data_IF_818441649819
#
_entry.id   IF_818441649819
#
_cell.length_a   1.000
_cell.length_b   1.000
_cell.length_c   1.000
_cell.angle_alpha   90.00
_cell.angle_beta   90.00
_cell.angle_gamma   90.00
#
_symmetry.space_group_name_H-M   'P 1'
#
loop_
_entity.id
_entity.type
_entity.pdbx_description
1 polymer ?
#
# COMPACT_ATOMS: atom_id res chain seq x y z
N UNK A 1 9.49 -23.00 10.68
CA UNK A 1 7.78 -22.76 10.09
C UNK A 1 7.92 -22.83 8.65
N UNK A 2 6.44 -23.46 8.22
CA UNK A 2 5.77 -23.87 6.87
C UNK A 2 4.78 -22.30 6.63
N UNK A 3 4.81 -21.68 6.12
CA UNK A 3 4.10 -20.63 6.02
C UNK A 3 3.04 -20.89 4.71
N UNK A 4 2.05 -20.75 4.79
CA UNK A 4 0.95 -20.46 3.31
C UNK A 4 0.14 -19.42 3.25
N UNK A 5 1.00 -18.32 2.15
CA UNK A 5 -0.10 -16.90 1.57
C UNK A 5 -0.91 -17.45 0.80
N UNK A 6 -2.57 -17.18 0.95
CA UNK A 6 -3.13 -17.12 0.36
C UNK A 6 -4.18 -15.82 -0.01
N UNK A 7 -3.77 -15.31 -1.77
CA UNK A 7 -4.71 -14.25 -1.61
C UNK A 7 -5.10 -14.12 -3.23
N UNK A 8 -6.27 -13.36 -3.81
CA UNK A 8 -6.39 -13.34 -4.95
C UNK A 8 -6.05 -11.97 -5.33
N UNK A 9 -5.74 -11.04 -4.35
CA UNK A 9 -4.92 -9.70 -4.82
C UNK A 9 -3.73 -9.56 -5.12
N UNK A 10 -3.32 -10.92 -6.12
CA UNK A 10 -2.02 -10.60 -6.78
C UNK A 10 -2.14 -10.85 -8.09
N UNK A 11 -1.15 -9.92 -9.05
CA UNK A 11 -1.42 -9.56 -10.29
C UNK A 11 0.33 -9.19 -11.18
N UNK A 12 0.11 -9.18 -12.21
CA UNK A 12 1.15 -8.51 -12.65
C UNK A 12 1.47 -6.80 -12.82
N UNK A 13 0.35 -6.77 -12.15
CA UNK A 13 -0.15 -5.22 -12.28
C UNK A 13 -0.44 -4.33 -10.72
N UNK A 14 -0.45 -5.72 -9.70
CA UNK A 14 -0.95 -5.23 -8.49
C UNK A 14 0.52 -4.51 -7.77
N UNK A 15 -0.17 -3.67 -6.62
CA UNK A 15 0.95 -2.96 -6.19
C UNK A 15 1.17 -3.46 -4.63
N UNK A 16 0.55 -3.03 -3.76
CA UNK A 16 1.11 -3.36 -2.30
C UNK A 16 1.53 -5.00 -1.29
N UNK A 17 0.11 -5.44 -2.06
CA UNK A 17 -0.03 -6.90 -1.27
C UNK A 17 0.83 -7.71 -2.47
N UNK A 18 1.45 -7.49 -3.89
CA UNK A 18 2.00 -8.29 -4.32
C UNK A 18 3.34 -8.21 -3.62
N UNK A 19 4.40 -6.88 -3.89
CA UNK A 19 5.43 -6.55 -3.11
C UNK A 19 5.61 -7.22 -1.92
N UNK A 20 4.62 -7.04 -0.60
CA UNK A 20 4.30 -7.29 0.81
C UNK A 20 5.24 -8.88 0.44
N UNK A 21 4.46 -9.45 -0.36
CA UNK A 21 4.35 -11.51 -0.60
C UNK A 21 5.90 -11.71 -1.26
N UNK A 22 6.24 -10.44 -2.10
CA UNK A 22 7.41 -10.90 -2.41
C UNK A 22 9.18 -10.38 -2.18
N UNK A 23 8.69 -9.43 -1.03
CA UNK A 23 9.60 -9.13 -0.19
C UNK A 23 9.80 -9.91 1.09
N UNK A 24 8.56 -10.80 1.92
CA UNK A 24 8.29 -11.75 2.34
C UNK A 24 8.96 -12.98 1.98
N UNK A 25 9.08 -13.37 0.70
CA UNK A 25 9.76 -14.58 0.08
C UNK A 25 11.65 -14.21 0.33
N UNK A 26 11.69 -13.16 -0.03
CA UNK A 26 13.13 -12.43 -0.20
C UNK A 26 13.75 -12.58 1.55
N UNK A 27 12.83 -12.10 2.36
CA UNK A 27 12.97 -12.50 3.84
C UNK A 27 13.47 -14.08 4.17
N UNK A 28 12.46 -14.60 4.17
CA UNK A 28 12.82 -16.03 4.17
C UNK A 28 13.71 -16.95 3.12
N UNK A 29 14.07 -16.29 2.37
CA UNK A 29 15.22 -17.15 1.72
C UNK A 29 16.89 -16.28 2.20
N UNK A 30 16.53 -14.83 2.86
CA UNK A 30 17.92 -14.15 3.26
C UNK A 30 18.10 -14.66 4.51
N UNK A 31 16.99 -14.53 5.43
CA UNK A 31 17.54 -14.19 6.99
C UNK A 31 16.33 -15.65 7.56
N UNK A 32 16.05 -16.07 6.94
CA UNK A 32 15.06 -17.23 7.64
C UNK A 32 15.01 -19.06 6.88
N UNK A 33 16.17 -19.11 6.65
CA UNK A 33 16.38 -20.31 5.26
C UNK A 33 15.68 -21.40 5.84
N UNK A 34 15.59 -21.91 7.07
CA UNK A 34 15.05 -23.49 7.52
C UNK A 34 13.93 -22.82 7.54
N UNK A 35 12.87 -22.09 7.41
CA UNK A 35 11.50 -21.49 6.97
C UNK A 35 11.02 -21.68 5.75
N UNK A 36 10.16 -22.31 5.21
CA UNK A 36 9.20 -22.66 4.03
C UNK A 36 8.22 -22.07 3.54
N UNK A 37 8.01 -21.62 2.43
CA UNK A 37 7.05 -20.51 2.08
C UNK A 37 6.41 -21.32 0.83
N UNK A 38 5.51 -21.32 1.02
CA UNK A 38 3.48 -21.83 -0.31
C UNK A 38 2.91 -20.48 -0.70
N UNK A 39 2.65 -20.49 -1.45
CA UNK A 39 1.91 -19.12 -2.18
C UNK A 39 0.94 -19.46 -2.95
N UNK A 40 -0.40 -19.56 -2.48
CA UNK A 40 -1.73 -20.02 -3.82
C UNK A 40 -2.22 -18.83 -4.07
N UNK A 41 -2.09 -18.26 -5.36
CA UNK A 41 -2.75 -17.12 -5.87
C UNK A 41 -3.15 -17.65 -7.20
N UNK A 42 -4.30 -16.73 -8.13
CA UNK A 42 -5.34 -16.93 -9.22
C UNK A 42 -4.22 -16.73 -10.58
N UNK A 43 -4.12 -17.31 -11.78
CA UNK A 43 -3.29 -17.34 -12.69
C UNK A 43 -3.96 -17.70 -14.05
N UNK A 44 -3.36 -16.95 -15.26
CA UNK A 44 -3.97 -17.35 -16.65
C UNK A 44 -3.79 -18.58 -16.65
N UNK A 45 -3.46 -20.00 -15.95
CA UNK A 45 -3.16 -20.89 -16.20
C UNK A 45 -3.34 -21.87 -14.53
N UNK A 46 -3.48 -23.01 -14.77
CA UNK A 46 -2.87 -23.92 -13.14
C UNK A 46 -1.36 -24.23 -13.73
N UNK A 47 -0.63 -24.13 -12.20
CA UNK A 47 0.62 -23.97 -12.74
C UNK A 47 1.63 -24.37 -11.72
N UNK A 48 2.72 -25.13 -10.84
CA UNK A 48 3.30 -24.87 -9.89
C UNK A 48 5.23 -24.42 -10.28
N UNK A 49 5.15 -23.23 -9.69
CA UNK A 49 6.78 -23.00 -9.37
C UNK A 49 7.51 -22.82 -8.54
N UNK A 50 8.55 -23.13 -8.64
CA UNK A 50 9.69 -23.48 -7.01
C UNK A 50 10.57 -22.45 -7.52
N UNK A 51 10.74 -21.76 -6.64
CA UNK A 51 12.01 -20.32 -6.65
C UNK A 51 12.59 -20.74 -5.17
N UNK A 52 14.00 -21.68 -4.87
CA UNK A 52 14.19 -21.40 -3.79
C UNK A 52 13.59 -21.86 -2.27
N UNK A 53 13.12 -21.58 -1.67
CA UNK A 53 12.15 -21.77 -0.03
C UNK A 53 11.17 -21.58 -0.76
N UNK A 54 10.32 -21.03 -1.55
CA UNK A 54 9.18 -20.34 -2.17
C UNK A 54 8.71 -21.61 -2.83
N UNK A 55 7.15 -22.40 -3.10
CA UNK A 55 6.37 -22.88 -3.81
C UNK A 55 5.20 -22.14 -4.08
N UNK A 56 5.02 -21.56 -5.42
CA UNK A 56 3.82 -20.77 -6.04
C UNK A 56 3.13 -21.74 -6.51
N UNK A 57 2.15 -22.00 -6.60
CA UNK A 57 0.58 -22.61 -6.92
C UNK A 57 0.12 -21.31 -7.73
N UNK A 58 -0.23 -21.28 -9.08
CA UNK A 58 -1.16 -20.60 -9.59
C UNK A 58 -2.41 -21.28 -9.90
N UNK A 59 -3.53 -20.63 -10.16
CA UNK A 59 -4.55 -21.58 -9.96
C UNK A 59 -5.19 -20.57 -11.22
N UNK A 60 -5.87 -21.55 -12.70
CA UNK A 60 -6.28 -20.81 -13.45
C UNK A 60 -7.94 -20.16 -13.16
N UNK A 61 -7.69 -18.60 -13.11
CA UNK A 61 -9.18 -18.17 -12.86
C UNK A 61 -9.29 -17.20 -13.89
N UNK A 62 -10.58 -16.58 -13.77
CA UNK A 62 -11.35 -15.36 -14.85
C UNK A 62 -11.28 -14.10 -14.48
N UNK A 63 -10.48 -13.62 -15.32
CA UNK A 63 -10.15 -12.29 -15.01
C UNK A 63 -11.32 -11.22 -15.18
N UNK A 64 -11.41 -10.80 -13.48
CA UNK A 64 -12.46 -9.47 -13.25
C UNK A 64 -11.84 -8.02 -14.10
N UNK A 65 -10.86 -8.15 -13.89
CA UNK A 65 -10.43 -6.67 -14.42
C UNK A 65 -9.38 -6.60 -15.80
N UNK A 66 -9.70 -6.61 -16.76
CA UNK A 66 -8.81 -6.18 -17.97
C UNK A 66 -7.72 -5.23 -17.78
N UNK A 67 -8.15 -4.27 -17.15
CA UNK A 67 -7.29 -3.08 -16.59
C UNK A 67 -6.11 -3.43 -15.17
N UNK A 68 -6.33 -3.83 -14.56
CA UNK A 68 -5.57 -4.43 -13.34
C UNK A 68 -4.81 -6.01 -13.11
N UNK A 69 -5.80 -6.62 -14.15
CA UNK A 69 -5.56 -8.05 -14.82
C UNK A 69 -5.63 -8.62 -13.15
N UNK A 70 -6.12 -8.06 -12.66
CA UNK A 70 -7.07 -9.31 -11.12
C UNK A 70 -8.19 -10.17 -11.87
N UNK A 71 -7.72 -11.46 -11.13
CA UNK A 71 -8.37 -12.48 -11.61
C UNK A 71 -9.00 -12.76 -10.26
N UNK A 72 -10.73 -13.84 -10.43
CA UNK A 72 -11.30 -14.28 -9.34
C UNK A 72 -11.02 -15.94 -8.93
N UNK A 73 -10.34 -16.27 -7.88
CA UNK A 73 -10.05 -17.69 -7.29
C UNK A 73 -11.03 -18.03 -7.39
N UNK A 74 -12.41 -19.15 -7.91
CA UNK A 74 -13.11 -19.64 -7.82
C UNK A 74 -12.99 -20.29 -7.26
N UNK A 75 -11.77 -21.62 -7.70
CA UNK A 75 -11.48 -23.40 -7.40
C UNK A 75 -11.36 -23.13 -6.30
N UNK A 76 -11.99 -23.19 -5.11
CA UNK A 76 -12.06 -22.76 -3.53
C UNK A 76 -11.26 -24.40 -3.70
N UNK A 77 -11.68 -25.73 -4.20
CA UNK A 77 -11.25 -27.02 -4.01
C UNK A 77 -9.85 -26.89 -4.41
N UNK A 78 -9.48 -26.89 -5.26
CA UNK A 78 -8.17 -26.64 -5.70
C UNK A 78 -7.31 -26.35 -4.37
N UNK A 79 -7.49 -25.11 -4.22
CA UNK A 79 -6.90 -24.40 -2.56
C UNK A 79 -6.77 -25.67 -1.25
N UNK A 80 -8.20 -26.42 -1.20
CA UNK A 80 -7.90 -27.62 -0.42
C UNK A 80 -6.98 -28.49 -0.38
N UNK A 81 -6.84 -28.84 -1.54
CA UNK A 81 -6.33 -29.93 -2.35
C UNK A 81 -4.60 -29.72 -2.07
N UNK A 82 -4.15 -28.67 -2.45
CA UNK A 82 -3.01 -27.63 -2.29
C UNK A 82 -2.74 -27.77 -0.50
N UNK A 83 -3.46 -27.26 -0.36
CA UNK A 83 -3.41 -27.20 1.38
C UNK A 83 -3.17 -28.23 1.97
N UNK A 84 -3.85 -29.30 1.90
CA UNK A 84 -4.06 -30.74 2.22
C UNK A 84 -2.79 -31.23 1.68
N UNK A 85 -1.81 -30.84 0.72
CA UNK A 85 -0.81 -31.65 0.21
C UNK A 85 0.36 -31.08 1.12
N UNK A 86 0.14 -29.82 1.02
CA UNK A 86 1.47 -28.76 1.53
C UNK A 86 1.73 -29.07 2.93
N UNK A 87 0.41 -28.63 3.85
CA UNK A 87 0.29 -28.79 5.25
C UNK A 87 1.12 -28.36 5.77
N UNK A 88 0.97 -26.70 5.47
CA UNK A 88 1.90 -25.52 6.53
C UNK A 88 1.40 -25.99 7.93
N UNK A 89 2.19 -25.47 8.52
CA UNK A 89 2.33 -24.48 10.00
C UNK A 89 1.13 -23.51 10.67
N UNK A 90 0.91 -22.39 9.27
CA UNK A 90 0.35 -21.65 9.58
C UNK A 90 -0.36 -20.68 8.48
N UNK A 91 -1.36 -20.15 8.18
CA UNK A 91 -2.42 -19.81 7.08
C UNK A 91 -2.09 -18.40 7.21
N UNK A 92 -1.94 -17.63 6.23
CA UNK A 92 -2.03 -16.17 5.97
C UNK A 92 -2.97 -16.04 4.88
N UNK A 93 -4.10 -15.29 5.21
CA UNK A 93 -4.80 -14.76 4.40
C UNK A 93 -5.20 -13.12 4.15
N UNK A 94 -4.98 -12.61 2.99
CA UNK A 94 -4.83 -11.24 2.25
C UNK A 94 -6.32 -10.83 2.20
N UNK A 95 -7.29 -11.87 2.35
CA UNK A 95 -8.38 -12.07 1.16
C UNK A 95 -9.86 -12.13 2.31
N UNK A 96 -10.53 -10.72 2.40
CA UNK A 96 -11.71 -10.63 2.96
C UNK A 96 -12.92 -11.32 2.38
N UNK A 97 -13.06 -11.82 1.36
CA UNK A 97 -14.22 -12.96 0.53
C UNK A 97 -13.92 -14.22 0.99
N UNK A 98 -14.47 -15.08 -0.46
CA UNK A 98 -14.68 -16.18 -0.49
C UNK A 98 -13.37 -17.43 0.15
N UNK A 99 -12.22 -16.64 -0.28
CA UNK A 99 -10.84 -17.10 -0.13
C UNK A 99 -10.85 -17.32 1.52
N UNK A 100 -10.53 -16.05 1.89
CA UNK A 100 -10.95 -15.83 3.67
C UNK A 100 -11.55 -17.05 4.21
N UNK A 101 -12.53 -17.31 3.98
CA UNK A 101 -13.73 -18.25 4.67
C UNK A 101 -12.65 -19.38 4.46
N UNK A 102 -12.66 -19.52 3.06
CA UNK A 102 -11.58 -20.62 3.08
C UNK A 102 -10.34 -21.30 3.94
N UNK A 103 -10.07 -20.52 3.08
CA UNK A 103 -8.55 -20.65 4.78
C UNK A 103 -8.74 -20.69 6.55
N UNK A 104 -9.80 -20.12 6.48
CA UNK A 104 -10.39 -20.68 7.85
C UNK A 104 -10.93 -22.00 8.36
N UNK A 105 -11.99 -22.72 7.03
CA UNK A 105 -12.24 -24.04 7.07
C UNK A 105 -11.26 -24.75 6.83
N UNK A 106 -9.84 -24.55 6.14
CA UNK A 106 -8.88 -25.33 5.72
C UNK A 106 -7.93 -25.58 6.90
N UNK A 107 -7.76 -24.13 7.90
CA UNK A 107 -6.97 -24.15 9.01
C UNK A 107 -7.56 -24.92 9.89
N UNK A 108 -9.01 -25.22 10.54
CA UNK A 108 -9.50 -25.89 11.18
C UNK A 108 -9.49 -27.27 10.84
N UNK A 109 -9.34 -27.59 9.31
CA UNK A 109 -9.34 -29.17 9.11
C UNK A 109 -8.11 -29.64 9.13
N UNK A 110 -6.53 -28.61 9.28
CA UNK A 110 -5.62 -29.12 9.13
C UNK A 110 -4.93 -29.25 10.61
N UNK A 111 -5.77 -28.37 11.13
CA UNK A 111 -5.66 -28.06 13.03
C UNK A 111 -4.54 -27.21 12.90
N UNK A 112 -4.30 -25.94 12.29
CA UNK A 112 -2.88 -24.91 11.88
C UNK A 112 -3.91 -23.82 12.31
N UNK A 113 -2.89 -22.42 12.99
CA UNK A 113 -3.31 -21.43 13.15
C UNK A 113 -3.66 -20.46 12.03
N UNK A 114 -4.66 -19.87 11.82
CA UNK A 114 -4.84 -18.81 10.63
C UNK A 114 -5.02 -17.57 10.92
N UNK A 115 -4.20 -16.40 10.00
CA UNK A 115 -3.98 -15.03 9.95
C UNK A 115 -5.20 -14.24 9.24
N UNK A 116 -5.20 -13.48 9.68
CA UNK A 116 -5.89 -12.06 8.81
C UNK A 116 -4.65 -11.56 8.19
N UNK A 117 -4.73 -10.68 6.84
CA UNK A 117 -4.23 -9.62 6.93
C UNK A 117 -4.80 -8.91 6.38
N UNK A 118 -5.92 -7.83 6.96
CA UNK A 118 -6.66 -6.55 6.24
C UNK A 118 -5.10 -5.47 5.83
N UNK A 119 -5.24 -5.94 4.56
CA UNK A 119 -4.05 -4.57 3.45
C UNK A 119 -4.96 -3.31 3.18
N UNK A 120 -6.51 -3.41 3.33
CA UNK A 120 -7.66 -2.41 3.01
C UNK A 120 -8.73 -2.11 3.64
N UNK A 121 -8.93 -0.62 3.65
CA UNK A 121 -10.41 -0.49 4.35
C UNK A 121 -11.21 -0.25 3.09
N UNK A 122 -11.46 -1.64 2.80
CA UNK A 122 -12.61 -1.94 1.50
C UNK A 122 -13.88 -1.68 1.71
N UNK A 123 -14.56 -1.08 2.88
CA UNK A 123 -16.02 -0.71 3.15
C UNK A 123 -16.05 1.17 2.63
N UNK A 124 -14.91 1.34 3.05
CA UNK A 124 -15.00 2.93 2.98
C UNK A 124 -14.62 3.58 1.36
N UNK A 125 -13.35 2.39 0.95
CA UNK A 125 -12.76 2.85 -0.13
C UNK A 125 -13.57 2.32 -1.64
N UNK A 126 -14.37 1.77 -1.35
CA UNK A 126 -15.14 0.86 -1.90
C UNK A 126 -16.82 0.98 -2.33
N UNK A 127 -17.35 0.45 -1.33
CA UNK A 127 -18.96 1.03 -0.97
C UNK A 127 -19.14 1.97 -0.64
N UNK A 128 -19.01 2.53 0.35
CA UNK A 128 -19.50 4.37 0.67
C UNK A 128 -19.74 5.09 -0.57
N UNK A 129 -19.12 4.96 -1.76
CA UNK A 129 -19.22 5.41 -2.78
C UNK A 129 -20.21 5.15 -3.91
N UNK A 130 -20.13 3.46 -3.54
CA UNK A 130 -21.37 3.16 -4.57
C UNK A 130 -22.63 2.93 -4.14
N UNK A 131 -23.13 3.06 -2.64
CA UNK A 131 -24.22 3.04 -1.83
C UNK A 131 -24.71 4.69 -1.94
N UNK A 132 -24.05 5.42 -2.29
CA UNK A 132 -24.94 6.86 -2.38
C UNK A 132 -26.08 7.19 -2.97
N UNK A 133 -26.65 6.18 -3.77
CA UNK A 133 -27.59 6.16 -4.77
C UNK A 133 -28.81 5.50 -4.26
N UNK A 134 -28.68 4.89 -2.77
CA UNK A 134 -29.50 4.17 -1.72
C UNK A 134 -29.84 5.10 -1.04
N UNK A 135 -29.98 6.56 -0.97
CA UNK A 135 -29.81 7.31 -0.19
C UNK A 135 -28.81 7.15 1.52
N UNK A 136 -28.92 8.57 2.01
CA UNK A 136 -28.42 8.16 3.68
C UNK A 136 -28.67 6.87 4.42
N UNK A 137 -29.91 6.73 4.10
CA UNK A 137 -30.48 5.60 5.24
C UNK A 137 -30.03 4.06 4.41
N UNK A 138 -30.06 3.99 3.65
CA UNK A 138 -29.40 2.74 2.83
C UNK A 138 -28.26 2.58 3.01
N UNK A 139 -27.26 3.71 2.51
CA UNK A 139 -25.75 3.72 2.92
C UNK A 139 -25.31 3.56 4.19
N UNK A 140 -25.76 3.63 5.61
CA UNK A 140 -25.74 3.68 6.60
C UNK A 140 -26.15 2.04 7.20
N UNK A 141 -26.81 1.31 6.25
CA UNK A 141 -27.41 0.14 6.45
C UNK A 141 -26.61 -0.80 6.54
N UNK A 142 -26.12 -0.93 4.20
CA UNK A 142 -24.96 -1.59 3.72
C UNK A 142 -23.73 -1.28 4.56
N UNK A 143 -23.29 -0.05 5.12
CA UNK A 143 -21.92 0.03 6.12
C UNK A 143 -22.32 -1.23 6.99
N UNK A 144 -23.22 -1.21 8.11
CA UNK A 144 -23.27 -1.85 9.12
C UNK A 144 -23.78 -3.53 8.70
N UNK A 145 -23.34 -3.65 7.93
CA UNK A 145 -24.04 -5.16 7.17
C UNK A 145 -22.79 -5.30 7.10
N UNK A 146 -21.64 -4.32 6.17
CA UNK A 146 -20.51 -4.45 5.66
C UNK A 146 -19.59 -4.69 7.15
N UNK A 147 -19.73 -4.28 8.38
CA UNK A 147 -19.15 -4.34 9.20
C UNK A 147 -19.54 -5.34 10.63
N UNK A 148 -20.45 -6.03 10.00
CA UNK A 148 -20.92 -7.10 11.14
C UNK A 148 -20.36 -8.00 10.30
N UNK A 149 -20.62 -8.24 8.15
CA UNK A 149 -19.28 -9.01 7.92
C UNK A 149 -17.82 -9.12 8.11
N UNK A 150 -17.30 -7.99 8.53
CA UNK A 150 -15.75 -7.81 8.51
C UNK A 150 -15.92 -8.47 10.16
N UNK A 151 -16.44 -8.01 11.11
CA UNK A 151 -16.16 -8.66 12.49
C UNK A 151 -16.51 -10.48 12.13
N UNK A 152 -17.49 -10.74 11.53
CA UNK A 152 -17.41 -12.65 11.54
C UNK A 152 -16.79 -13.19 10.87
N UNK A 153 -15.50 -12.33 9.63
CA UNK A 153 -14.57 -13.29 9.27
C UNK A 153 -13.38 -12.99 10.08
N UNK A 154 -13.16 -11.91 10.36
CA UNK A 154 -11.88 -11.36 10.99
C UNK A 154 -11.94 -12.51 12.36
N UNK A 155 -12.82 -12.13 13.02
CA UNK A 155 -13.01 -13.14 14.39
C UNK A 155 -13.21 -14.74 14.46
N UNK A 156 -12.69 -15.13 12.93
CA UNK A 156 -12.46 -16.32 12.89
C UNK A 156 -11.14 -17.06 12.73
N UNK A 157 -10.06 -15.85 12.63
CA UNK A 157 -8.97 -16.15 12.54
C UNK A 157 -8.39 -15.85 14.40
N UNK A 158 -6.79 -16.28 14.14
CA UNK A 158 -6.57 -16.27 15.46
C UNK A 158 -5.66 -15.30 15.60
N UNK A 159 -5.02 -14.77 14.35
CA UNK A 159 -5.13 -13.17 14.45
C UNK A 159 -5.43 -12.56 13.40
N UNK A 160 -5.84 -11.23 13.64
CA UNK A 160 -6.03 -9.79 12.50
C UNK A 160 -4.76 -9.23 12.27
N UNK A 161 -3.98 -8.61 11.65
CA UNK A 161 -3.21 -8.15 11.22
C UNK A 161 -3.55 -6.80 10.30
N UNK A 162 -2.88 -5.49 11.08
CA UNK A 162 -3.35 -4.29 10.34
C UNK A 162 -2.11 -3.52 10.34
N UNK A 163 -1.54 -2.83 9.33
CA UNK A 163 -0.48 -1.65 9.05
C UNK A 163 -0.69 -0.80 9.49
N UNK A 164 -1.61 -0.32 10.30
CA UNK A 164 -1.65 0.70 11.01
C UNK A 164 -2.35 1.17 12.42
N UNK A 165 -1.96 1.43 13.72
CA UNK A 165 -2.48 1.40 14.82
C UNK A 165 -4.22 1.92 14.84
N UNK A 166 -4.28 3.20 14.25
CA UNK A 166 -5.42 3.98 13.70
C UNK A 166 -6.34 2.90 13.28
N UNK A 167 -5.86 2.37 11.66
CA UNK A 167 -6.82 1.14 11.82
C UNK A 167 -7.05 0.08 12.62
N UNK A 168 -6.09 -0.48 13.25
CA UNK A 168 -6.75 -1.39 14.69
C UNK A 168 -7.68 -0.90 15.49
N UNK A 169 -7.82 0.44 15.99
CA UNK A 169 -8.52 0.88 16.43
C UNK A 169 -9.85 1.17 16.21
N UNK A 170 -9.93 1.26 14.68
CA UNK A 170 -11.68 1.11 13.69
C UNK A 170 -11.72 -0.37 14.37
N UNK A 171 -10.77 -1.21 13.43
CA UNK A 171 -11.28 -2.74 13.64
C UNK A 171 -11.33 -3.26 14.95
N UNK A 172 -11.75 -2.95 16.28
CA UNK A 172 -11.47 -2.97 17.31
C UNK A 172 -13.27 -2.73 17.73
N UNK A 173 -12.93 -0.95 17.13
CA UNK A 173 -14.60 -0.43 17.36
C UNK A 173 -15.97 -1.05 16.58
N UNK A 174 -15.09 -1.94 15.51
CA UNK A 174 -15.89 -2.65 15.11
C UNK A 174 -16.51 -4.03 15.36
N UNK A 175 -15.87 -4.53 17.16
CA UNK A 175 -16.20 -5.75 17.47
C UNK A 175 -14.70 -6.25 16.75
N UNK A 176 -14.03 -6.42 16.24
CA UNK A 176 -12.75 -7.53 16.07
C UNK A 176 -11.93 -7.17 17.24
N UNK A 177 -11.68 -8.30 18.02
CA UNK A 177 -10.83 -8.90 18.91
C UNK A 177 -9.53 -9.02 19.27
N UNK A 178 -9.19 -9.54 17.97
CA UNK A 178 -7.90 -10.13 17.84
C UNK A 178 -7.06 -9.45 16.69
N UNK A 179 -7.15 -8.34 17.24
CA UNK A 179 -6.35 -7.57 16.10
C UNK A 179 -4.98 -7.21 16.52
N UNK A 180 -4.06 -7.17 16.33
CA UNK A 180 -2.25 -7.20 15.92
C UNK A 180 -2.10 -6.27 14.99
N UNK A 181 -1.59 -5.11 15.24
CA UNK A 181 -1.04 -4.30 14.98
C UNK A 181 0.92 -4.45 14.17
N UNK A 182 0.69 -4.75 12.84
CA UNK A 182 2.20 -4.70 12.37
C UNK A 182 2.32 -3.66 11.22
N UNK A 183 3.49 -3.62 10.42
CA UNK A 183 4.12 -2.96 9.93
C UNK A 183 4.84 -3.49 8.51
N UNK A 184 3.99 -2.12 7.36
CA UNK A 184 4.98 -3.02 6.00
C UNK A 184 6.53 -2.13 6.00
N UNK A 185 6.98 -2.56 5.28
CA UNK A 185 8.60 -2.00 5.00
C UNK A 185 8.68 -1.50 3.80
N UNK A 186 9.92 -0.82 3.64
CA UNK A 186 10.73 -0.26 2.76
C UNK A 186 11.87 -1.06 2.06
N UNK A 187 12.43 -1.41 1.34
CA UNK A 187 13.55 -1.20 0.68
C UNK A 187 14.59 -0.96 0.92
N UNK A 188 15.36 -0.53 1.91
CA UNK A 188 16.52 0.07 2.68
C UNK A 188 17.67 -0.22 1.52
N UNK A 189 18.23 -0.80 0.83
CA UNK A 189 19.28 -1.16 -0.16
C UNK A 189 19.01 0.07 -1.58
N UNK A 190 17.69 0.08 -1.61
CA UNK A 190 17.21 0.78 -3.02
C UNK A 190 16.42 2.00 -2.52
N UNK A 191 15.83 2.48 -1.67
CA UNK A 191 15.19 3.24 -1.34
C UNK A 191 16.17 4.23 0.16
N UNK A 192 16.95 4.91 -0.49
CA UNK A 192 17.84 5.40 0.49
C UNK A 192 18.74 7.25 -0.23
N UNK A 193 18.86 8.16 0.82
CA UNK A 193 19.62 9.11 0.24
C UNK A 193 21.37 8.43 -0.42
N UNK A 194 20.73 9.40 -1.56
CA UNK A 194 22.40 9.26 -2.62
C UNK A 194 22.04 10.60 -3.18
N UNK A 195 23.25 11.61 -3.22
CA UNK A 195 23.68 13.00 -3.47
C UNK A 195 23.74 13.02 -4.85
N UNK A 196 24.41 11.80 -5.33
CA UNK A 196 25.37 12.06 -6.41
C UNK A 196 24.35 11.80 -7.84
N UNK A 197 22.81 11.22 -7.25
CA UNK A 197 22.05 10.54 -8.58
C UNK A 197 20.99 11.80 -8.71
N UNK A 198 21.36 12.89 -7.59
CA UNK A 198 20.15 14.16 -7.64
C UNK A 198 19.84 14.70 -8.81
N UNK A 199 20.73 15.28 -8.94
CA UNK A 199 21.37 15.94 -9.75
C UNK A 199 20.87 15.80 -11.96
N UNK A 200 21.54 14.62 -11.61
CA UNK A 200 21.12 14.02 -13.18
C UNK A 200 19.51 13.59 -13.54
N UNK A 201 19.09 13.52 -12.54
CA UNK A 201 17.80 13.22 -12.87
C UNK A 201 16.49 14.33 -12.37
N UNK A 202 17.54 15.41 -11.89
CA UNK A 202 16.78 16.98 -12.13
C UNK A 202 16.81 17.34 -13.49
N UNK A 203 18.34 17.16 -14.28
CA UNK A 203 18.37 17.33 -15.64
C UNK A 203 17.60 16.61 -16.63
N UNK A 204 17.48 15.43 -16.42
CA UNK A 204 16.27 14.14 -17.41
C UNK A 204 15.44 14.88 -17.07
N UNK A 205 14.67 15.12 -16.31
CA UNK A 205 13.06 15.92 -15.91
C UNK A 205 13.08 17.39 -16.52
N UNK A 206 14.07 18.23 -16.65
CA UNK A 206 14.05 19.46 -17.27
C UNK A 206 13.80 20.18 -15.86
N UNK A 207 14.34 20.13 -14.79
CA UNK A 207 14.05 21.06 -13.75
C UNK A 207 14.95 22.06 -13.44
N UNK A 208 15.06 22.97 -13.61
CA UNK A 208 15.93 24.22 -13.12
C UNK A 208 16.31 24.53 -11.45
N UNK A 209 17.69 24.61 -11.34
CA UNK A 209 17.91 24.84 -9.56
C UNK A 209 17.21 25.54 -8.81
N UNK A 210 16.96 26.32 -9.43
CA UNK A 210 15.48 27.31 -8.71
C UNK A 210 14.37 26.66 -8.27
N UNK A 211 13.91 25.89 -9.49
CA UNK A 211 12.73 25.24 -9.90
C UNK A 211 12.23 24.44 -8.09
N UNK A 212 11.60 24.33 -7.68
CA UNK A 212 10.63 23.48 -6.78
C UNK A 212 10.14 21.67 -6.89
N UNK A 213 10.60 21.13 -6.93
CA UNK A 213 10.55 19.82 -7.55
C UNK A 213 9.09 19.01 -6.57
N UNK A 214 8.09 18.89 -6.95
CA UNK A 214 6.90 17.94 -6.28
C UNK A 214 6.32 16.85 -6.82
N UNK A 215 6.74 15.48 -6.17
CA UNK A 215 6.28 14.44 -6.72
C UNK A 215 4.79 13.54 -6.47
N UNK A 216 4.25 13.04 -7.53
CA UNK A 216 3.49 12.17 -6.81
C UNK A 216 3.48 10.85 -7.51
N UNK A 217 3.39 10.23 -6.83
CA UNK A 217 3.93 8.63 -6.93
C UNK A 217 2.24 7.38 -6.69
N UNK A 218 1.77 7.40 -7.55
CA UNK A 218 0.50 6.49 -7.01
C UNK A 218 -0.49 5.84 -8.38
N UNK A 219 -1.72 5.49 -8.12
CA UNK A 219 -3.04 4.63 -9.23
C UNK A 219 -3.11 5.93 -9.55
N UNK A 220 -3.73 6.41 -10.93
CA UNK A 220 -4.60 7.95 -10.75
C UNK A 220 -6.28 7.71 -10.50
N UNK A 221 -6.63 7.36 -9.37
CA UNK A 221 -7.99 6.99 -9.49
C UNK A 221 -8.44 7.90 -8.23
N UNK A 222 -10.10 7.61 -8.04
CA UNK A 222 -11.11 8.76 -7.31
C UNK A 222 -10.20 8.68 -5.74
N UNK A 223 -10.47 7.65 -5.57
CA UNK A 223 -9.52 7.24 -3.80
C UNK A 223 -8.24 7.28 -3.39
N UNK A 224 -7.38 7.72 -4.39
CA UNK A 224 -6.16 8.09 -4.50
C UNK A 224 -6.45 9.67 -4.58
N UNK A 225 -7.39 10.59 -4.74
CA UNK A 225 -7.66 12.01 -4.70
C UNK A 225 -7.13 12.67 -5.73
N UNK A 226 -6.53 12.34 -7.06
CA UNK A 226 -5.47 12.71 -7.96
C UNK A 226 -6.18 13.57 -8.17
N UNK A 227 -7.40 14.24 -8.52
CA UNK A 227 -7.76 15.07 -9.10
C UNK A 227 -7.46 16.90 -8.03
N UNK A 228 -7.83 16.18 -6.75
CA UNK A 228 -7.48 17.52 -5.87
C UNK A 228 -5.85 17.76 -5.62
N UNK A 229 -5.27 16.87 -6.38
CA UNK A 229 -3.57 17.23 -6.41
C UNK A 229 -3.69 18.17 -7.42
N UNK A 230 -4.28 17.69 -8.64
CA UNK A 230 -4.15 18.48 -9.91
C UNK A 230 -4.74 20.01 -9.95
N UNK A 231 -5.92 19.80 -9.26
CA UNK A 231 -6.48 20.98 -9.38
C UNK A 231 -5.38 21.94 -7.74
N UNK A 232 -4.80 21.41 -6.93
CA UNK A 232 -4.09 22.34 -5.90
C UNK A 232 -2.79 22.70 -6.93
N UNK A 233 -2.20 21.90 -7.58
CA UNK A 233 -1.30 22.28 -8.00
C UNK A 233 -1.14 23.35 -9.05
N UNK A 234 -2.38 23.01 -9.96
CA UNK A 234 -3.11 24.72 -10.85
C UNK A 234 -3.30 26.14 -9.65
N UNK A 235 -3.55 25.69 -8.61
CA UNK A 235 -4.04 26.87 -7.95
C UNK A 235 -2.49 27.36 -7.54
N UNK A 236 -1.40 26.54 -7.18
CA UNK A 236 -0.18 27.07 -6.86
C UNK A 236 0.91 27.83 -7.66
N UNK A 237 0.12 27.07 -9.49
CA UNK A 237 1.24 27.49 -9.74
C UNK A 237 0.38 29.09 -10.56
N UNK A 238 -0.64 29.42 -10.10
CA UNK A 238 -1.26 30.44 -10.93
C UNK A 238 -0.47 31.84 -9.67
N UNK A 239 -1.10 31.25 -8.38
CA UNK A 239 -0.19 32.40 -7.31
C UNK A 239 1.50 32.63 -7.43
N UNK A 240 2.61 31.62 -7.77
CA UNK A 240 3.99 31.72 -8.03
C UNK A 240 4.27 30.94 -9.56
N UNK A 241 4.09 31.43 -10.13
CA UNK A 241 4.42 30.97 -11.87
C UNK A 241 6.06 30.45 -11.89
N UNK A 242 6.12 29.45 -12.25
CA UNK A 242 7.77 29.20 -12.37
C UNK A 242 8.50 28.49 -11.37
N UNK A 243 8.09 28.72 -10.23
CA UNK A 243 8.56 28.19 -9.01
C UNK A 243 8.90 26.80 -8.46
N UNK A 244 7.36 26.42 -9.36
CA UNK A 244 7.06 24.96 -9.28
C UNK A 244 6.84 24.18 -10.13
N UNK A 245 7.25 22.53 -9.80
CA UNK A 245 7.00 21.38 -11.15
C UNK A 245 6.77 20.80 -10.29
N UNK A 246 5.98 19.76 -10.98
CA UNK A 246 4.86 18.08 -10.89
C UNK A 246 4.89 17.75 -11.62
N UNK A 247 6.06 16.37 -10.74
CA UNK A 247 6.03 15.33 -11.49
C UNK A 247 4.57 14.20 -10.80
N UNK A 248 4.08 13.44 -11.98
CA UNK A 248 3.28 12.39 -11.54
C UNK A 248 3.79 11.01 -12.34
N UNK A 249 4.00 10.52 -11.16
CA UNK A 249 3.85 8.67 -11.54
C UNK A 249 3.26 7.78 -12.06
N UNK A 250 2.48 7.27 -12.50
CA UNK A 250 1.35 6.39 -12.46
C UNK A 250 0.44 6.44 -13.59
N UNK A 251 -0.58 5.85 -13.76
CA UNK A 251 -1.68 5.39 -14.22
C UNK A 251 -2.63 5.15 -13.73
N UNK A 252 -4.06 5.56 -13.84
CA UNK A 252 -5.32 4.68 -13.52
C UNK A 252 -6.75 5.36 -14.76
N UNK A 253 -7.81 5.35 -13.72
CA UNK A 253 -8.83 5.43 -14.54
C UNK A 253 -9.17 7.24 -14.85
N UNK A 254 -8.63 8.09 -14.10
CA UNK A 254 -8.84 9.54 -14.27
C UNK A 254 -7.67 9.95 -15.38
N UNK A 255 -6.89 9.35 -15.56
CA UNK A 255 -5.77 9.53 -16.58
C UNK A 255 -6.14 10.92 -17.70
N UNK A 256 -7.28 10.97 -18.43
CA UNK A 256 -7.78 11.57 -19.15
C UNK A 256 -8.46 12.28 -18.79
N UNK A 257 -8.82 12.62 -17.21
CA UNK A 257 -9.47 14.14 -16.65
C UNK A 257 -7.95 14.84 -16.44
N UNK A 258 -7.26 14.50 -15.69
CA UNK A 258 -5.85 15.01 -14.98
C UNK A 258 -5.20 15.46 -16.63
N UNK A 259 -5.10 14.77 -17.91
CA UNK A 259 -4.55 15.35 -19.11
C UNK A 259 -5.19 16.87 -19.94
N UNK A 260 -6.59 16.61 -19.23
CA UNK A 260 -6.74 17.97 -19.68
C UNK A 260 -6.78 18.70 -19.24
N UNK A 261 -6.58 18.97 -17.48
CA UNK A 261 -6.15 19.88 -16.86
C UNK A 261 -5.04 20.27 -17.16
N UNK A 262 -3.84 19.27 -17.30
CA UNK A 262 -2.72 19.93 -17.78
C UNK A 262 -2.37 20.79 -19.75
N UNK A 263 -3.28 20.04 -20.24
CA UNK A 263 -3.27 20.90 -21.38
C UNK A 263 -3.94 22.72 -21.57
N UNK A 264 -4.82 22.90 -20.11
CA UNK A 264 -5.24 23.95 -19.99
C UNK A 264 -4.58 25.22 -19.50
N UNK A 265 -3.92 24.73 -18.30
CA UNK A 265 -3.01 25.50 -17.57
C UNK A 265 -1.81 25.60 -17.00
N UNK A 266 -1.15 23.98 -17.27
CA UNK A 266 0.48 23.88 -16.78
C UNK A 266 0.69 23.36 -17.33
N UNK A 267 0.58 23.03 -18.99
CA UNK A 267 1.44 22.17 -19.81
C UNK A 267 2.87 22.39 -19.34
N UNK A 268 3.23 23.55 -19.35
CA UNK A 268 5.14 23.35 -19.11
C UNK A 268 5.30 22.68 -17.77
N UNK A 269 4.68 23.00 -16.96
CA UNK A 269 5.05 22.49 -15.39
C UNK A 269 4.69 21.56 -14.95
N UNK A 270 3.65 20.16 -15.61
CA UNK A 270 3.50 18.85 -14.80
C UNK A 270 4.03 17.80 -16.19
N UNK A 271 4.79 17.21 -15.60
CA UNK A 271 5.37 15.69 -16.49
C UNK A 271 4.87 14.71 -16.11
N UNK A 272 4.10 13.92 -17.08
CA UNK A 272 4.00 12.62 -16.71
C UNK A 272 4.62 11.55 -16.93
N UNK A 273 5.03 10.47 -15.99
CA UNK A 273 5.53 8.99 -16.33
C UNK A 273 4.30 8.10 -15.80
N UNK A 274 4.09 7.83 -17.17
CA UNK A 274 3.09 6.22 -17.10
C UNK A 274 3.01 5.21 -16.03
N UNK A 275 4.49 5.16 -15.82
CA UNK A 275 4.88 3.61 -15.22
C UNK A 275 6.12 3.69 -15.22
N UNK A 276 6.81 3.37 -13.91
CA UNK A 276 8.47 3.16 -13.33
C UNK A 276 8.27 1.85 -12.64
N UNK A 277 8.72 0.81 -13.73
CA UNK A 277 8.89 -0.35 -13.61
C UNK A 277 10.06 -0.67 -12.23
N UNK A 278 11.41 -0.05 -12.53
CA UNK A 278 12.44 -0.15 -12.13
C UNK A 278 12.42 0.33 -10.74
N UNK A 279 12.45 0.06 -9.62
CA UNK A 279 12.94 0.52 -8.40
C UNK A 279 13.64 1.39 -7.82
N UNK A 280 15.17 1.07 -8.91
CA UNK A 280 15.89 2.61 -8.66
C UNK A 280 15.54 3.37 -9.87
N UNK A 281 14.87 3.52 -10.81
CA UNK A 281 14.62 4.64 -11.20
C UNK A 281 13.69 5.06 -10.17
N UNK A 282 12.99 4.50 -9.66
CA UNK A 282 11.51 5.21 -8.72
C UNK A 282 12.38 6.15 -7.56
N UNK A 283 13.72 5.23 -7.27
CA UNK A 283 14.21 6.14 -5.86
C UNK A 283 14.79 7.19 -6.43
N UNK A 284 15.54 7.14 -7.53
CA UNK A 284 16.05 8.34 -8.33
C UNK A 284 15.10 9.93 -8.33
N UNK A 285 13.58 9.36 -9.15
CA UNK A 285 12.80 10.38 -8.89
C UNK A 285 12.43 10.72 -7.44
N UNK A 286 11.93 9.99 -6.07
CA UNK A 286 12.09 10.72 -5.10
C UNK A 286 13.40 11.51 -4.35
N UNK A 287 14.54 11.01 -4.64
CA UNK A 287 15.51 11.66 -4.25
C UNK A 287 15.65 13.19 -4.63
N UNK A 288 15.40 13.37 -6.12
CA UNK A 288 15.17 14.73 -7.06
C UNK A 288 14.03 15.45 -6.35
N UNK A 289 13.28 14.62 -5.85
CA UNK A 289 12.01 15.92 -5.45
C UNK A 289 12.18 16.46 -4.26
N UNK A 290 11.90 17.75 -4.29
CA UNK A 290 12.04 18.17 -2.85
C UNK A 290 10.73 18.07 -2.05
N UNK A 291 9.51 17.50 -2.37
CA UNK A 291 8.70 17.60 -1.48
C UNK A 291 7.77 16.29 -2.12
N UNK A 292 7.56 15.62 -1.88
CA UNK A 292 6.71 14.46 -1.86
C UNK A 292 5.22 14.65 -1.97
N UNK A 293 4.01 15.03 -2.29
CA UNK A 293 2.58 14.97 -2.23
C UNK A 293 1.66 13.91 -2.46
N UNK A 294 0.85 13.70 -1.31
CA UNK A 294 0.02 12.82 -0.79
C UNK A 294 -1.21 13.51 -0.80
N UNK A 295 -2.43 13.41 -1.68
CA UNK A 295 -3.49 13.64 -1.54
C UNK A 295 -4.64 13.16 -0.96
N UNK A 296 -4.48 11.65 -1.07
CA UNK A 296 -5.15 10.49 -0.26
C UNK A 296 -5.62 10.64 0.83
N UNK A 297 -6.56 11.00 1.12
CA UNK A 297 -7.42 10.75 2.47
C UNK A 297 -7.96 9.56 2.55
N UNK A 298 -7.87 8.08 2.30
CA UNK A 298 -8.18 6.71 2.39
C UNK A 298 -7.14 6.08 2.55
N UNK A 299 -5.50 6.06 2.37
CA UNK A 299 -4.45 5.66 2.25
C UNK A 299 -4.09 5.02 3.82
N UNK A 300 -4.58 3.47 3.92
CA UNK A 300 -4.35 2.15 4.57
C UNK A 300 -2.71 2.65 5.48
N UNK A 301 -1.32 2.51 4.57
CA UNK A 301 -0.28 2.81 4.66
C UNK A 301 0.18 3.26 4.18
N UNK A 302 0.77 3.69 3.22
CA UNK A 302 1.06 4.49 2.10
C UNK A 302 2.71 4.57 1.97
N UNK A 303 2.93 3.08 1.62
CA UNK A 303 4.14 2.50 1.00
C UNK A 303 4.95 3.93 -0.04
N UNK A 304 4.53 4.63 -1.36
CA UNK A 304 5.09 5.62 -1.66
C UNK A 304 5.42 6.69 -0.50
N UNK A 305 4.79 7.03 0.29
CA UNK A 305 5.23 8.59 1.28
C UNK A 305 6.34 7.71 2.11
N UNK A 306 6.60 6.27 2.42
CA UNK A 306 7.29 5.31 3.35
C UNK A 306 8.75 5.38 2.32
N UNK A 307 8.64 5.28 1.21
CA UNK A 307 10.04 5.12 0.09
C UNK A 307 10.42 6.49 -0.12
N UNK A 308 9.51 7.85 -0.60
CA UNK A 308 9.90 8.95 -0.09
C UNK A 308 10.74 9.50 0.88
N UNK A 309 9.95 8.86 2.18
CA UNK A 309 10.94 9.51 3.21
C UNK A 309 12.27 8.56 3.52
N UNK A 310 12.22 7.68 3.49
CA UNK A 310 13.14 6.74 3.32
C UNK A 310 14.38 7.36 1.81
N UNK A 311 14.05 7.76 1.30
CA UNK A 311 15.13 8.20 0.34
C UNK A 311 15.54 9.90 0.98
N UNK A 312 15.27 10.58 1.85
CA UNK A 312 15.55 11.86 2.47
C UNK A 312 14.35 12.99 1.82
N UNK A 313 13.03 12.39 1.11
CA UNK A 313 12.37 13.30 0.68
C UNK A 313 10.83 13.59 1.48
N UNK A 314 10.59 14.76 2.37
CA UNK A 314 9.46 15.17 3.23
C UNK A 314 8.49 14.95 2.47
N UNK A 315 7.27 14.56 3.44
CA UNK A 315 6.02 14.49 2.87
C UNK A 315 4.60 15.54 3.27
N UNK A 316 4.30 16.27 2.32
CA UNK A 316 3.29 16.87 2.70
C UNK A 316 1.43 16.30 2.25
N UNK A 317 0.65 16.35 2.17
CA UNK A 317 -0.75 15.80 2.43
C UNK A 317 -1.51 16.77 3.10
N UNK A 318 -2.87 15.60 3.09
CA UNK A 318 -4.11 16.46 3.44
C UNK A 318 -4.27 15.45 5.08
N UNK A 319 -4.02 15.62 6.21
CA UNK A 319 -4.02 15.30 7.34
C UNK A 319 -5.50 13.81 7.64
N UNK A 320 -5.53 12.82 8.37
CA UNK A 320 -6.54 12.63 8.92
C UNK A 320 -6.48 10.65 8.03
N UNK A 321 -6.18 10.58 7.10
CA UNK A 321 -5.72 9.06 6.80
C UNK A 321 -5.19 8.13 7.81
N UNK A 322 -5.17 6.88 7.39
CA UNK A 322 -4.45 5.70 8.07
C UNK A 322 -3.09 5.80 7.81
N UNK A 323 -2.32 6.68 6.85
CA UNK A 323 -1.13 7.00 6.87
C UNK A 323 -0.31 8.01 7.42
N UNK A 324 -1.18 8.39 8.14
CA UNK A 324 -0.43 9.93 9.34
C UNK A 324 0.17 9.09 9.85
N UNK A 325 0.54 7.84 10.11
CA UNK A 325 1.04 6.52 11.51
C UNK A 325 2.57 6.82 10.74
N UNK A 326 2.40 6.56 9.42
CA UNK A 326 4.04 6.34 8.90
C UNK A 326 4.76 7.71 8.38
N UNK A 327 3.94 8.30 8.74
CA UNK A 327 4.82 9.74 8.50
C UNK A 327 5.68 10.39 9.80
N UNK A 328 7.23 10.40 9.32
CA UNK A 328 8.42 10.63 10.23
C UNK A 328 8.88 12.12 11.02
N UNK A 329 7.76 12.70 10.75
CA UNK A 329 8.09 14.13 10.58
C UNK A 329 7.10 15.23 10.81
N UNK A 330 6.86 16.23 11.34
CA UNK A 330 5.90 16.80 11.93
C UNK A 330 5.00 17.04 10.14
N UNK A 331 3.78 17.56 11.00
CA UNK A 331 2.73 17.29 10.20
C UNK A 331 1.78 18.57 10.28
N UNK A 332 2.14 19.66 10.74
CA UNK A 332 1.66 21.10 11.58
C UNK A 332 0.92 21.37 10.40
N UNK A 333 1.83 21.84 9.15
CA UNK A 333 1.35 22.56 7.79
C UNK A 333 0.39 21.70 6.78
N UNK A 334 0.21 20.44 8.01
CA UNK A 334 -0.62 19.46 6.34
C UNK A 334 -1.59 20.01 6.46
N UNK A 335 -2.63 19.94 5.04
CA UNK A 335 -4.42 20.25 5.00
C UNK A 335 -4.61 19.18 5.79
N UNK A 336 -5.77 20.59 6.37
CA UNK A 336 -6.94 19.88 7.53
C UNK A 336 -7.99 19.52 6.64
N UNK A 337 -8.57 20.02 5.70
CA UNK A 337 -9.62 20.46 4.53
C UNK A 337 -8.71 19.27 3.53
N UNK A 338 -10.40 18.44 3.27
CA UNK A 338 -10.04 17.46 1.81
C UNK A 338 -10.28 18.56 0.58
N UNK A 339 -9.35 19.72 0.48
CA UNK A 339 -9.58 21.05 -0.70
C UNK A 339 -8.89 20.87 -1.12
N UNK A 340 -8.63 21.58 -2.75
CA UNK A 340 -7.87 21.95 -3.53
C UNK A 340 -7.10 23.24 -2.89
N UNK A 341 -8.06 24.48 -2.11
CA UNK A 341 -7.30 25.29 -1.95
C UNK A 341 -6.24 25.07 -0.78
N UNK A 342 -6.56 24.28 0.26
CA UNK A 342 -5.99 23.73 1.86
C UNK A 342 -5.38 23.22 1.48
N UNK A 343 -4.96 21.99 0.42
CA UNK A 343 -3.67 21.42 -0.40
C UNK A 343 -2.36 22.48 -1.03
N UNK A 344 -2.60 23.54 -1.46
CA UNK A 344 -2.04 24.31 -1.95
C UNK A 344 -1.65 24.86 -0.90
N UNK A 345 -1.88 25.51 0.23
CA UNK A 345 -1.59 26.12 1.10
C UNK A 345 -0.83 25.55 1.98
N UNK A 346 -0.84 24.18 2.42
CA UNK A 346 -0.08 23.22 2.63
C UNK A 346 1.12 23.36 1.50
N UNK A 347 1.42 22.84 0.70
CA UNK A 347 2.95 22.93 0.20
C UNK A 347 3.11 24.12 0.24
N UNK A 348 2.90 25.28 0.26
CA UNK A 348 3.13 26.67 0.00
C UNK A 348 4.20 26.70 1.44
N UNK A 349 3.36 26.76 2.29
CA UNK A 349 4.46 26.66 4.05
C UNK A 349 5.07 25.72 4.13
N UNK A 350 4.29 23.68 3.45
CA UNK A 350 5.88 23.10 3.68
C UNK A 350 7.20 23.49 3.13
N UNK A 351 7.04 23.97 1.63
CA UNK A 351 8.14 24.23 1.06
C UNK A 351 9.00 25.51 1.34
N UNK A 352 8.54 26.18 2.39
CA UNK A 352 8.58 27.45 3.17
C UNK A 352 9.85 26.94 4.15
N UNK A 353 9.69 25.69 4.50
CA UNK A 353 10.53 25.16 5.75
C UNK A 353 12.05 24.33 5.35
N UNK A 354 12.66 24.36 5.84
CA UNK A 354 14.26 23.46 5.97
C UNK A 354 14.12 21.81 5.43
N UNK A 355 13.09 21.68 4.10
CA UNK A 355 13.16 20.54 4.10
C UNK A 355 13.95 19.58 3.46
N UNK A 356 15.48 19.65 3.61
CA UNK A 356 16.63 18.69 3.36
C UNK A 356 17.04 18.38 5.21
N UNK A 357 16.59 19.26 6.48
CA UNK A 357 16.56 18.71 7.87
C UNK A 357 15.26 17.51 7.82
N UNK A 358 14.26 18.03 7.05
CA UNK A 358 12.95 17.31 7.81
C UNK A 358 13.36 15.96 6.88
N UNK A 359 13.79 15.76 5.70
CA UNK A 359 14.13 14.77 4.58
C UNK A 359 15.04 13.87 5.35
N UNK A 360 16.24 14.17 6.33
CA UNK A 360 17.15 13.67 6.56
C UNK A 360 16.70 13.00 8.16
N UNK A 361 15.99 13.58 8.68
CA UNK A 361 15.46 12.76 10.05
C UNK A 361 14.51 11.84 9.47
N UNK A 362 13.56 12.49 8.82
CA UNK A 362 12.41 11.18 8.04
C UNK A 362 13.08 9.84 7.91
N UNK A 363 14.38 10.09 6.94
CA UNK A 363 14.99 8.96 6.29
C UNK A 363 15.26 7.93 7.47
N UNK A 364 16.37 9.05 8.21
CA UNK A 364 16.48 8.12 9.58
C UNK A 364 15.39 6.99 10.22
N UNK A 365 14.02 7.88 10.65
CA UNK A 365 13.26 6.91 11.43
C UNK A 365 12.91 6.15 10.40
N UNK A 366 12.71 6.52 9.07
CA UNK A 366 11.59 4.95 7.99
C UNK A 366 12.43 4.22 7.80
N UNK A 367 13.86 4.00 7.86
CA UNK A 367 15.14 3.27 7.85
C UNK A 367 15.09 2.24 9.13
N UNK A 368 15.25 2.74 9.91
CA UNK A 368 15.50 2.14 11.10
C UNK A 368 14.40 1.51 11.78
N UNK A 369 12.98 1.67 11.37
CA UNK A 369 12.21 1.18 11.90
C UNK A 369 10.89 0.72 10.94
N UNK A 370 11.36 0.65 9.34
CA UNK A 370 10.48 0.03 8.41
C UNK A 370 11.05 -0.60 7.49
N UNK A 371 12.11 -0.94 7.74
CA UNK A 371 13.37 -1.80 6.94
C UNK A 371 12.32 -3.43 6.80
N UNK A 372 12.47 -3.87 5.66
CA UNK A 372 11.49 -4.89 5.27
C UNK A 372 12.42 -6.32 6.50
N UNK A 373 13.35 -6.26 6.05
CA UNK A 373 14.11 -7.37 7.46
C UNK A 373 13.91 -7.05 8.90
N UNK A 374 12.95 -5.84 9.33
CA UNK A 374 12.76 -5.86 10.84
C UNK A 374 11.42 -5.96 10.86
N UNK A 375 10.60 -5.51 9.87
CA UNK A 375 9.06 -5.86 9.66
C UNK A 375 8.72 -7.20 9.73
N UNK A 376 9.25 -8.03 8.86
CA UNK A 376 9.52 -9.23 8.82
C UNK A 376 9.95 -10.04 10.13
N UNK A 377 10.82 -10.13 10.83
CA UNK A 377 11.27 -10.19 12.13
C UNK A 377 10.14 -10.55 13.02
N UNK A 378 9.56 -9.17 13.21
CA UNK A 378 8.39 -9.04 14.29
C UNK A 378 7.31 -10.12 13.75
N UNK A 379 6.77 -9.74 12.77
CA UNK A 379 5.80 -10.49 11.63
C UNK A 379 5.92 -11.88 12.12
N UNK A 380 7.32 -12.36 12.09
CA UNK A 380 7.28 -14.23 12.05
C UNK A 380 7.51 -14.45 13.93
N UNK A 381 7.94 -13.44 14.45
CA UNK A 381 7.35 -13.87 15.77
C UNK A 381 6.22 -13.85 16.32
N UNK A 382 5.38 -13.03 15.72
CA UNK A 382 3.65 -13.39 15.92
C UNK A 382 3.39 -15.03 15.48
N UNK A 383 3.89 -15.42 13.99
CA UNK A 383 4.00 -16.32 13.62
C UNK A 383 3.86 -17.85 14.77
N UNK A 384 5.33 -17.39 15.07
CA UNK A 384 5.74 -18.67 15.74
C UNK A 384 5.13 -18.69 17.24
N UNK A 385 4.55 -17.71 18.00
CA UNK A 385 4.02 -17.47 19.00
C UNK A 385 2.66 -18.02 18.50
N UNK A 386 1.78 -17.51 18.14
CA UNK A 386 0.41 -18.44 17.66
C UNK A 386 0.45 -19.41 17.28
N UNK A 387 1.40 -19.78 16.56
CA UNK A 387 1.69 -21.28 16.12
C UNK A 387 1.95 -22.23 17.69
N UNK A 388 2.75 -21.89 18.68
CA UNK A 388 2.94 -22.20 19.82
C UNK A 388 1.38 -22.45 20.76
N UNK A 389 0.81 -21.45 20.57
CA UNK A 389 -0.20 -21.44 21.39
C UNK A 389 -1.37 -22.13 20.62
N UNK A 390 -1.56 -22.23 19.60
CA UNK A 390 -2.39 -23.45 18.84
C UNK A 390 -1.99 -24.34 19.33
N UNK A 391 -0.78 -25.23 19.15
CA UNK A 391 -0.43 -26.79 19.60
C UNK A 391 -0.67 -27.21 21.41
N UNK A 392 -1.30 -25.71 22.03
CA UNK A 392 -1.62 -26.38 23.34
C UNK A 392 -3.38 -26.51 23.74
N UNK A 393 -3.85 -26.34 22.51
CA UNK A 393 -5.60 -26.83 22.28
C UNK A 393 -5.51 -27.94 21.71
#
# INVERSE_FOLDING_TARGET
>A
VKICDLTQFYSPRSGGVKRYLQEKIAYIRNYSPDDKHVLIVPGPRTDVTTNGVSRVYSIHAPVVSRRSQYRALLNLRAVEEILGQERPDLIESSDPYQVGWKAVAAGRALKVPVVGFYHSHFPEAYLRGRTKFLGERGAERAMKWTRAYVRRLYNRFQATLVASDKLAGVLSEWGVHNVRSTRLGVDTGIFKPAPDDTEGTRDRLGIKDEEKLLLYVGRLAKEKNTLTLCRSFELLHRRHPNEFRLVVVGDGPQRNELRKLQRNSCRSSIKWIAYCECAVELASLYRAADLFVHPGVQETFGLAALESQACGTPVVGIGGSYMDSVICHNQESWAQENSPEALATAIEEYSAKKLSVLGRNASRVARSLYSWPKVFEELFCIYRELRANYRRF
#
